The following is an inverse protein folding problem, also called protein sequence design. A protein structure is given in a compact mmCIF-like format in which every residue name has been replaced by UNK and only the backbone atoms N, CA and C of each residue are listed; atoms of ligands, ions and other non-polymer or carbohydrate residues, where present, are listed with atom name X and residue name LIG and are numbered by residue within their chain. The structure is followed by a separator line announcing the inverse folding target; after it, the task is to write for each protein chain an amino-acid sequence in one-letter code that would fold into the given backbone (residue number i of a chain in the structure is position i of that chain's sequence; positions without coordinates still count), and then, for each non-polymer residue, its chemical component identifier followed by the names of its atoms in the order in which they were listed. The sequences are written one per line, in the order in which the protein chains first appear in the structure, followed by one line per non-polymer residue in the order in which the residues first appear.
data_IF_955413657114
#
_entry.id   IF_955413657114
#
_cell.length_a   1.000
_cell.length_b   1.000
_cell.length_c   1.000
_cell.angle_alpha   90.00
_cell.angle_beta   90.00
_cell.angle_gamma   90.00
#
_symmetry.space_group_name_H-M   'P 1'
#
loop_
_entity.id
_entity.type
_entity.pdbx_description
1 polymer ?
#
# COMPACT_ATOMS: atom_id res chain seq x y z
N UNK A 1 -10.87 11.16 -2.92
CA UNK A 1 -9.34 10.61 -2.01
C UNK A 1 -8.55 9.48 -2.53
N UNK A 2 -8.86 8.17 -2.64
CA UNK A 2 -8.62 6.99 -2.25
C UNK A 2 -8.05 6.55 -3.89
N UNK A 3 -9.36 6.84 -4.94
CA UNK A 3 -8.99 6.75 -6.36
C UNK A 3 -7.77 7.35 -7.08
N UNK A 4 -7.62 8.88 -6.52
CA UNK A 4 -6.58 9.81 -7.19
C UNK A 4 -5.14 8.96 -6.65
N UNK A 5 -5.05 8.52 -5.44
CA UNK A 5 -3.85 8.22 -4.62
C UNK A 5 -3.10 6.69 -5.71
N UNK A 6 -4.57 6.11 -6.45
CA UNK A 6 -3.82 5.03 -6.73
C UNK A 6 -3.54 5.06 -7.98
N UNK A 7 -4.06 5.64 -8.81
CA UNK A 7 -3.68 6.47 -9.99
C UNK A 7 -2.10 7.38 -9.82
N UNK A 8 -1.95 7.85 -8.67
CA UNK A 8 -0.45 8.75 -8.96
C UNK A 8 0.25 7.77 -8.27
N UNK A 9 0.20 6.89 -7.49
CA UNK A 9 0.92 5.40 -7.04
C UNK A 9 0.77 4.52 -8.24
N UNK A 10 0.21 4.03 -9.49
CA UNK A 10 0.74 3.57 -10.41
C UNK A 10 1.25 3.98 -11.09
N UNK A 11 1.16 5.47 -11.40
CA UNK A 11 1.84 6.17 -12.32
C UNK A 11 3.55 5.98 -11.74
N UNK A 12 3.48 6.75 -10.58
CA UNK A 12 5.11 6.57 -10.04
C UNK A 12 5.85 4.77 -10.12
N UNK A 13 4.51 4.04 -10.03
CA UNK A 13 5.28 2.57 -10.09
C UNK A 13 5.76 2.34 -12.05
N UNK A 14 4.78 2.47 -12.73
CA UNK A 14 5.36 2.22 -13.93
C UNK A 14 6.58 2.18 -14.34
N UNK A 15 6.99 3.99 -14.08
CA UNK A 15 8.55 4.30 -14.37
C UNK A 15 9.49 4.04 -13.56
N UNK A 16 8.96 2.78 -12.70
CA UNK A 16 9.96 1.94 -11.45
C UNK A 16 9.97 0.82 -11.12
N UNK A 17 10.43 0.13 -12.71
CA UNK A 17 10.50 -1.36 -12.71
C UNK A 17 11.12 -2.69 -11.34
N UNK A 18 12.02 -1.73 -10.96
CA UNK A 18 12.94 -2.33 -9.64
C UNK A 18 11.85 -2.38 -8.39
N UNK A 19 10.89 -1.55 -8.26
CA UNK A 19 10.12 -1.68 -6.95
C UNK A 19 8.88 -2.76 -7.17
N UNK A 20 8.53 -3.19 -8.65
CA UNK A 20 7.09 -4.02 -8.88
C UNK A 20 7.28 -5.41 -8.08
N UNK A 21 8.38 -5.77 -7.67
CA UNK A 21 8.39 -6.71 -6.70
C UNK A 21 7.87 -6.49 -5.47
N UNK A 22 8.91 -5.36 -5.13
CA UNK A 22 8.53 -4.96 -3.57
C UNK A 22 6.78 -4.82 -3.39
N UNK A 23 6.34 -4.13 -4.81
CA UNK A 23 4.99 -3.27 -4.45
C UNK A 23 3.92 -4.65 -4.01
N UNK A 24 4.12 -5.66 -5.03
CA UNK A 24 3.31 -6.74 -5.16
C UNK A 24 3.47 -7.77 -3.75
N UNK A 25 4.76 -7.96 -3.40
CA UNK A 25 5.23 -8.22 -1.80
C UNK A 25 4.46 -7.65 -0.77
N UNK A 26 4.12 -5.96 -0.87
CA UNK A 26 3.97 -5.77 0.34
C UNK A 26 2.06 -5.50 0.28
N UNK A 27 1.66 -5.51 -1.13
CA UNK A 27 -0.10 -5.63 -1.29
C UNK A 27 -0.52 -7.30 -0.65
N UNK A 28 0.81 -8.47 -0.81
CA UNK A 28 0.20 -9.28 -0.10
C UNK A 28 0.66 -9.65 1.36
N UNK A 29 1.22 -8.80 2.03
CA UNK A 29 2.25 -9.00 3.35
C UNK A 29 0.50 -8.07 3.47
N UNK A 30 0.05 -6.47 3.00
CA UNK A 30 -1.09 -5.80 4.09
C UNK A 30 -2.42 -6.84 3.64
N UNK A 31 -2.42 -8.03 2.85
CA UNK A 31 -3.68 -8.57 2.47
C UNK A 31 -4.32 -8.88 3.82
N UNK A 32 -5.64 -9.16 3.93
CA UNK A 32 -6.27 -10.26 5.14
C UNK A 32 -6.12 -11.37 4.63
N UNK A 33 -5.45 -12.46 5.89
CA UNK A 33 -5.33 -13.40 6.48
C UNK A 33 -6.15 -14.41 5.56
N UNK A 34 -6.02 -15.26 4.47
CA UNK A 34 -7.51 -15.94 3.80
C UNK A 34 -7.96 -15.52 3.14
N UNK A 35 -7.70 -13.95 2.58
CA UNK A 35 -7.81 -13.86 0.87
C UNK A 35 -8.21 -14.24 0.07
N UNK A 36 -7.34 -15.60 -0.75
CA UNK A 36 -7.55 -16.75 -0.92
C UNK A 36 -8.38 -17.37 -0.99
N UNK A 37 -9.52 -17.50 -0.22
CA UNK A 37 -10.41 -18.09 0.65
C UNK A 37 -11.83 -17.69 0.33
N UNK A 38 -11.66 -16.52 -0.39
CA UNK A 38 -13.17 -15.45 -0.24
C UNK A 38 -13.20 -14.86 -1.54
N UNK A 39 -14.14 -15.02 -2.03
CA UNK A 39 -14.48 -14.20 -2.94
C UNK A 39 -14.03 -12.53 -2.76
N UNK A 40 -13.58 -11.60 -3.63
CA UNK A 40 -13.31 -11.50 -4.95
C UNK A 40 -11.74 -12.48 -4.87
N UNK A 41 -11.53 -13.03 -3.98
CA UNK A 41 -9.90 -14.25 -4.08
C UNK A 41 -8.82 -12.72 -4.59
N UNK A 42 -9.09 -11.34 -4.81
CA UNK A 42 -7.68 -10.67 -4.20
C UNK A 42 -7.81 -10.33 -2.57
N UNK A 43 -5.84 -9.76 -2.92
CA UNK A 43 -4.97 -9.45 -1.78
C UNK A 43 -5.59 -7.95 -1.41
N UNK A 44 -6.68 -7.80 -1.03
CA UNK A 44 -6.79 -6.24 -0.59
C UNK A 44 -6.70 -5.92 1.06
N UNK A 45 -5.79 -4.98 0.98
CA UNK A 45 -5.24 -4.88 2.22
C UNK A 45 -6.19 -4.75 3.36
N UNK A 46 -5.78 -5.46 4.19
CA UNK A 46 -6.91 -5.26 5.79
C UNK A 46 -6.80 -3.62 5.82
N UNK A 47 -8.23 -3.43 6.20
CA UNK A 47 -8.08 -2.09 6.55
C UNK A 47 -7.83 -1.36 7.84
N UNK A 48 -8.19 -2.27 8.89
CA UNK A 48 -7.41 -2.03 10.29
C UNK A 48 -5.99 -1.93 10.40
N UNK A 49 -5.41 -2.93 9.36
CA UNK A 49 -4.37 -2.47 9.54
C UNK A 49 -3.55 -1.15 8.90
N UNK A 50 -3.92 -1.05 8.11
CA UNK A 50 -3.90 0.64 7.50
C UNK A 50 -3.96 1.30 7.62
N UNK A 51 -5.14 1.52 8.86
CA UNK A 51 -5.61 2.43 9.81
C UNK A 51 -4.56 2.63 10.67
N UNK A 52 -4.59 1.53 11.53
CA UNK A 52 -3.30 1.58 12.08
C UNK A 52 -1.62 2.02 11.98
N UNK A 53 -1.41 1.68 10.81
CA UNK A 53 -0.22 2.34 10.49
C UNK A 53 -0.21 4.06 10.01
N UNK A 54 -1.33 4.68 9.35
CA UNK A 54 -1.65 5.79 9.43
C UNK A 54 -2.01 7.06 10.70
N UNK A 55 -2.34 6.20 11.92
CA UNK A 55 -2.77 6.89 12.95
C UNK A 55 -1.43 6.77 13.15
N UNK A 56 -0.27 5.49 13.34
CA UNK A 56 1.16 5.81 14.08
C UNK A 56 2.00 6.24 13.18
N UNK A 57 2.03 6.63 12.03
CA UNK A 57 2.59 7.91 11.13
C UNK A 57 2.69 8.90 11.15
N UNK A 58 1.24 9.40 10.80
CA UNK A 58 1.06 10.64 10.80
C UNK A 58 0.46 11.17 12.57
N UNK A 59 0.02 10.37 13.50
CA UNK A 59 -0.82 10.89 14.22
C UNK A 59 -1.62 10.83 14.53
N UNK A 60 -2.86 10.84 12.91
CA UNK A 60 -4.25 11.35 13.15
C UNK A 60 -4.89 10.61 11.37
N UNK A 61 -5.94 10.26 11.89
CA UNK A 61 -6.47 9.47 10.13
C UNK A 61 -7.24 10.42 9.29
N UNK A 62 -6.86 12.02 9.34
CA UNK A 62 -7.29 12.76 8.76
C UNK A 62 -6.79 13.24 7.93
N UNK A 63 -5.03 12.80 7.93
CA UNK A 63 -3.72 13.15 7.30
C UNK A 63 -4.18 12.80 5.96
N UNK A 64 -4.24 13.73 4.75
CA UNK A 64 -4.15 13.08 3.47
C UNK A 64 -2.90 12.56 2.97
N UNK A 65 -3.04 11.05 2.82
CA UNK A 65 -1.70 10.52 2.33
C UNK A 65 -1.75 10.80 0.62
N UNK A 66 0.12 10.88 0.48
CA UNK A 66 -0.09 10.81 -0.61
C UNK A 66 0.93 9.97 -1.64
N UNK A 67 0.80 9.91 -2.93
CA UNK A 67 1.80 8.91 -3.40
C UNK A 67 3.24 8.70 -3.19
N UNK A 68 4.10 9.84 -3.00
CA UNK A 68 4.92 9.78 -2.17
C UNK A 68 5.70 9.39 -0.80
N UNK A 69 4.17 9.23 -0.17
CA UNK A 69 4.78 8.54 1.00
C UNK A 69 4.38 6.75 0.88
N UNK A 70 3.85 6.48 0.08
CA UNK A 70 4.03 5.25 -0.50
C UNK A 70 4.99 4.62 -1.32
N UNK A 71 5.59 5.70 -2.24
CA UNK A 71 6.87 5.26 -2.49
C UNK A 71 8.18 5.24 -1.48
N UNK A 72 8.19 6.12 -0.87
CA UNK A 72 9.05 6.38 0.42
C UNK A 72 8.95 4.88 1.24
N UNK A 73 8.15 4.36 1.36
CA UNK A 73 7.59 3.15 2.18
C UNK A 73 7.93 1.96 1.16
N UNK A 74 7.63 1.64 -0.08
CA UNK A 74 7.97 0.74 -0.81
C UNK A 74 9.72 1.25 -0.97
N UNK A 75 10.44 1.73 -1.20
CA UNK A 75 11.79 2.09 -1.00
C UNK A 75 12.70 1.53 0.11
N UNK A 76 11.97 1.87 1.14
CA UNK A 76 12.39 1.20 2.83
C UNK A 76 11.89 -0.13 2.66
N UNK A 77 11.16 -0.36 2.25
CA UNK A 77 10.90 -2.15 2.15
C UNK A 77 11.08 -3.09 1.34
N UNK A 78 12.47 -2.29 0.21
CA UNK A 78 13.29 -3.29 -0.09
C UNK A 78 14.29 -3.23 0.18
N UNK A 79 15.03 -2.03 0.75
CA UNK A 79 16.48 -1.94 1.10
C UNK A 79 16.20 -3.21 2.77
N UNK A 80 14.85 -2.93 3.42
CA UNK A 80 15.12 -3.79 4.92
C UNK A 80 13.64 -4.77 5.21
#
# INVERSE_FOLDING_TARGET
MRFKLLIDVAGLLVVRPGLWVTAFRQLFNLAESGWWKRLPFLPIPNQDLIEFRIKTQYGSLETEIEAVDVLAWLLWSKEF
#
